data_IF_103006934324
#
_entry.id   IF_103006934324
#
_cell.length_a   1.000
_cell.length_b   1.000
_cell.length_c   1.000
_cell.angle_alpha   90.00
_cell.angle_beta   90.00
_cell.angle_gamma   90.00
#
_symmetry.space_group_name_H-M   'P 1'
#
loop_
_entity.id
_entity.type
_entity.pdbx_description
1 polymer ?
#
# COMPACT_ATOMS: atom_id res chain seq x y z
N UNK A 1 6.11 4.28 -28.31
CA UNK A 1 6.85 3.11 -27.74
C UNK A 1 6.92 3.59 -26.32
N UNK A 2 5.47 2.80 -25.45
CA UNK A 2 5.31 2.91 -24.43
C UNK A 2 6.99 2.74 -23.38
N UNK A 3 8.03 3.38 -22.18
CA UNK A 3 8.97 2.29 -21.86
C UNK A 3 7.75 1.23 -20.91
N UNK A 4 8.93 0.25 -20.83
CA UNK A 4 8.36 -0.61 -20.02
C UNK A 4 8.75 -0.43 -19.25
N UNK A 5 7.38 -0.53 -17.94
CA UNK A 5 7.65 -0.69 -16.41
C UNK A 5 8.36 -2.16 -16.28
N UNK A 6 9.25 -2.07 -16.14
CA UNK A 6 10.48 -3.01 -15.84
C UNK A 6 10.26 -3.13 -13.63
N UNK A 7 9.77 -4.42 -13.25
CA UNK A 7 10.06 -4.37 -12.18
C UNK A 7 8.60 -4.13 -11.42
N UNK A 8 8.43 -4.69 -10.09
CA UNK A 8 7.79 -4.67 -9.19
C UNK A 8 7.01 -3.30 -8.57
N UNK A 9 5.57 -3.39 -8.52
CA UNK A 9 4.51 -2.18 -8.15
C UNK A 9 3.71 -2.21 -6.91
N UNK A 10 4.16 -0.98 -5.75
CA UNK A 10 3.68 -1.40 -4.63
C UNK A 10 2.66 -0.19 -4.83
N UNK A 11 1.39 -1.01 -4.30
CA UNK A 11 -0.24 -0.29 -4.14
C UNK A 11 -0.11 0.69 -2.72
N UNK A 12 -1.26 1.69 -3.25
CA UNK A 12 -1.69 2.08 -2.60
C UNK A 12 -3.15 2.45 -2.60
N UNK A 13 -4.10 2.59 -2.53
CA UNK A 13 -6.14 2.91 -2.88
C UNK A 13 -6.03 4.03 -1.73
N UNK A 14 -6.97 4.94 -2.63
CA UNK A 14 -7.28 6.22 -1.89
C UNK A 14 -8.44 6.08 -1.82
N UNK A 15 -9.31 6.49 -0.65
CA UNK A 15 -10.75 7.08 0.11
C UNK A 15 -10.58 8.39 0.16
N UNK A 16 -11.09 8.83 -0.01
CA UNK A 16 -11.28 10.18 -0.60
C UNK A 16 -11.83 11.12 1.06
N UNK A 17 -10.99 11.56 1.94
CA UNK A 17 -11.55 12.17 3.18
C UNK A 17 -11.92 13.83 2.33
N UNK A 18 -12.70 14.39 2.50
CA UNK A 18 -12.95 15.91 2.32
C UNK A 18 -12.49 17.10 3.18
N UNK A 19 -11.67 17.80 3.20
CA UNK A 19 -11.44 18.71 3.55
C UNK A 19 -11.84 20.22 3.55
N UNK A 20 -12.53 21.01 5.04
CA UNK A 20 -12.98 22.43 4.15
C UNK A 20 -12.06 23.62 3.39
N UNK A 21 -12.46 24.14 2.43
CA UNK A 21 -12.22 25.32 1.65
C UNK A 21 -11.83 26.24 2.08
N UNK A 22 -10.37 26.77 1.92
CA UNK A 22 -9.72 28.40 1.51
C UNK A 22 -9.20 28.59 0.86
N UNK A 23 -10.28 29.36 0.29
CA UNK A 23 -9.34 30.21 -1.25
C UNK A 23 -8.50 31.15 -0.91
N UNK A 24 -7.52 30.96 -2.30
CA UNK A 24 -6.70 32.22 -2.35
C UNK A 24 -5.76 31.80 -4.03
N UNK A 25 -6.71 32.57 -4.84
CA UNK A 25 -6.20 32.79 -5.95
C UNK A 25 -4.66 32.74 -6.41
N UNK A 26 -4.01 31.43 -7.33
CA UNK A 26 -3.29 32.26 -8.53
C UNK A 26 -3.31 30.96 -9.41
N UNK A 27 -3.48 31.31 -10.61
CA UNK A 27 -3.94 30.75 -11.75
C UNK A 27 -2.63 30.66 -12.27
N UNK A 28 -2.18 29.57 -12.07
CA UNK A 28 -0.61 28.30 -12.65
C UNK A 28 -1.87 27.40 -13.66
N UNK A 29 -1.66 27.80 -15.10
CA UNK A 29 -2.45 26.57 -16.07
C UNK A 29 -1.60 25.26 -15.30
N UNK A 30 -2.45 24.36 -14.75
CA UNK A 30 -1.81 23.16 -13.82
C UNK A 30 -2.39 22.66 -15.18
N UNK A 31 -1.88 22.01 -16.13
CA UNK A 31 -2.26 20.36 -16.86
C UNK A 31 -2.99 20.04 -15.44
N UNK A 32 -4.16 19.94 -15.31
CA UNK A 32 -4.80 18.67 -14.67
C UNK A 32 -4.70 17.23 -15.01
N UNK A 33 -3.80 16.87 -14.32
CA UNK A 33 -3.44 15.56 -14.26
C UNK A 33 -4.76 14.56 -13.80
N UNK A 34 -4.46 14.14 -14.85
CA UNK A 34 -5.51 12.58 -14.97
C UNK A 34 -5.99 11.99 -13.73
N UNK A 35 -4.75 11.53 -12.81
CA UNK A 35 -4.52 10.96 -11.67
C UNK A 35 -5.09 11.84 -10.66
N UNK A 36 -5.26 13.27 -10.25
CA UNK A 36 -5.40 14.31 -9.27
C UNK A 36 -7.41 14.31 -9.27
N UNK A 37 -7.69 14.66 -10.67
CA UNK A 37 -9.04 14.14 -10.89
C UNK A 37 -9.86 13.14 -10.77
N UNK A 38 -9.15 11.65 -11.01
CA UNK A 38 -9.98 10.45 -10.78
C UNK A 38 -9.86 10.60 -9.01
N UNK A 39 -8.55 10.78 -8.62
CA UNK A 39 -8.37 10.42 -7.17
C UNK A 39 -9.91 11.35 -5.89
N UNK A 40 -9.84 12.34 -6.25
CA UNK A 40 -11.03 13.82 -5.90
C UNK A 40 -12.44 12.70 -6.04
N UNK A 41 -12.76 12.31 -6.76
CA UNK A 41 -14.20 12.12 -7.23
C UNK A 41 -14.68 10.68 -6.96
N UNK A 42 -13.99 10.17 -5.76
CA UNK A 42 -14.29 9.03 -5.16
C UNK A 42 -15.26 9.26 -3.72
N UNK A 43 -15.88 10.31 -4.12
CA UNK A 43 -17.32 11.02 -2.97
C UNK A 43 -18.36 10.36 -3.64
N UNK A 44 -18.45 9.06 -3.30
CA UNK A 44 -20.14 8.68 -3.38
C UNK A 44 -20.25 7.95 -4.72
N UNK A 45 -19.46 7.88 -5.50
CA UNK A 45 -20.14 7.28 -6.99
C UNK A 45 -20.07 5.78 -7.35
N UNK A 46 -21.29 5.65 -6.87
CA UNK A 46 -21.61 3.98 -7.34
C UNK A 46 -21.20 3.25 -8.44
N UNK A 47 -20.11 2.45 -9.06
CA UNK A 47 -19.45 2.13 -9.75
C UNK A 47 -18.72 2.66 -10.82
N UNK A 48 -18.03 3.53 -10.33
CA UNK A 48 -16.68 4.39 -11.02
C UNK A 48 -15.77 3.38 -10.49
N UNK A 49 -15.01 2.91 -11.41
CA UNK A 49 -13.25 2.40 -10.93
C UNK A 49 -12.31 2.60 -10.19
N UNK A 50 -12.13 1.69 -9.01
CA UNK A 50 -10.79 2.69 -8.42
C UNK A 50 -9.50 3.15 -9.16
N UNK A 51 -9.30 4.17 -8.83
CA UNK A 51 -8.30 4.63 -8.92
C UNK A 51 -7.12 4.39 -8.17
N UNK A 52 -6.04 3.66 -8.37
CA UNK A 52 -4.62 3.63 -7.72
C UNK A 52 -3.92 4.06 -7.85
N UNK A 53 -2.72 4.63 -6.64
CA UNK A 53 -1.56 5.13 -6.90
C UNK A 53 -0.44 3.68 -6.84
N UNK A 54 0.95 3.46 -7.36
CA UNK A 54 1.55 2.40 -7.38
C UNK A 54 2.88 3.16 -7.62
N UNK A 55 4.06 2.55 -6.82
CA UNK A 55 5.44 3.07 -6.94
C UNK A 55 6.39 2.30 -7.72
N UNK A 56 6.78 2.72 -8.69
CA UNK A 56 7.50 1.58 -9.24
C UNK A 56 9.08 1.25 -8.55
N UNK A 57 9.92 0.37 -9.42
CA UNK A 57 11.02 -0.46 -8.76
C UNK A 57 12.37 1.24 -9.41
N UNK A 58 11.72 1.25 -10.44
CA UNK A 58 12.79 2.74 -10.91
C UNK A 58 12.32 4.05 -9.92
N UNK A 59 11.84 4.29 -8.75
CA UNK A 59 11.26 5.03 -8.08
C UNK A 59 10.51 5.76 -8.66
N UNK A 60 9.04 5.60 -9.22
CA UNK A 60 7.93 6.49 -9.52
C UNK A 60 7.11 6.18 -9.05
N UNK A 61 5.90 7.12 -9.27
CA UNK A 61 4.48 7.25 -8.59
C UNK A 61 4.13 7.19 -10.35
N UNK A 62 2.84 6.16 -10.11
CA UNK A 62 2.05 6.29 -11.08
C UNK A 62 0.64 5.81 -10.54
N UNK A 63 -0.23 6.30 -11.69
CA UNK A 63 -1.44 5.63 -11.34
C UNK A 63 -2.39 5.10 -12.34
N UNK A 64 -3.42 4.28 -11.94
CA UNK A 64 -4.14 3.53 -12.85
C UNK A 64 -5.05 3.45 -12.72
N UNK A 65 -6.62 2.54 -13.11
CA UNK A 65 -7.83 2.05 -13.08
C UNK A 65 -7.32 0.94 -12.89
N UNK A 66 -7.97 0.41 -11.55
CA UNK A 66 -8.18 -1.29 -11.10
C UNK A 66 -8.66 -2.10 -12.40
N UNK A 67 -9.21 -1.74 -13.32
CA UNK A 67 -10.25 -2.29 -14.52
C UNK A 67 -9.34 -1.93 -15.75
N UNK A 68 -8.23 -1.32 -15.61
CA UNK A 68 -7.62 -1.21 -16.79
C UNK A 68 -6.35 -0.35 -16.49
N UNK A 69 -5.02 -1.27 -15.80
CA UNK A 69 -4.21 -1.31 -15.29
C UNK A 69 -3.34 -0.71 -16.76
N UNK A 70 -3.38 -1.85 -17.59
CA UNK A 70 -2.44 -1.43 -18.84
C UNK A 70 -2.42 0.11 -19.55
N UNK A 71 -3.29 1.08 -19.10
CA UNK A 71 -3.89 2.16 -19.26
C UNK A 71 -2.69 3.46 -18.32
N UNK A 72 -2.24 2.94 -17.22
CA UNK A 72 -1.42 3.55 -16.38
C UNK A 72 -0.50 4.34 -16.79
N UNK A 73 -0.27 5.63 -15.68
CA UNK A 73 -0.11 7.06 -15.95
C UNK A 73 1.36 7.15 -15.21
N UNK A 74 2.11 7.65 -15.69
CA UNK A 74 3.24 8.34 -14.64
C UNK A 74 2.68 9.80 -13.85
N UNK A 75 3.08 9.86 -12.87
CA UNK A 75 2.98 11.18 -11.95
C UNK A 75 4.38 11.16 -12.11
N UNK A 76 5.52 11.03 -12.11
CA UNK A 76 6.64 11.29 -12.08
C UNK A 76 7.47 10.47 -11.37
N UNK A 77 9.07 10.83 -11.67
CA UNK A 77 10.06 10.21 -10.59
C UNK A 77 10.02 10.83 -8.87
N UNK A 78 10.08 10.29 -8.34
CA UNK A 78 10.18 10.78 -6.60
C UNK A 78 11.37 11.53 -6.20
N UNK A 79 11.09 12.53 -5.64
CA UNK A 79 11.89 13.66 -5.62
C UNK A 79 11.94 14.54 -4.02
N UNK A 80 12.87 14.95 -3.53
CA UNK A 80 13.38 15.09 -2.14
C UNK A 80 13.47 14.11 -1.34
N UNK A 81 13.47 12.70 -1.59
CA UNK A 81 14.43 12.11 -0.75
C UNK A 81 15.80 12.41 -0.53
N UNK A 82 16.51 11.86 0.92
CA UNK A 82 17.68 11.99 1.03
C UNK A 82 18.70 11.23 -0.20
N UNK A 83 19.82 12.03 -0.13
CA UNK A 83 20.77 11.25 -1.23
C UNK A 83 20.75 9.70 -0.89
N UNK A 84 20.59 9.40 -1.95
CA UNK A 84 20.93 7.50 -2.38
C UNK A 84 19.30 6.46 -1.57
N UNK A 85 19.26 7.39 -1.19
CA UNK A 85 17.49 6.59 -0.88
C UNK A 85 16.43 6.03 -0.90
N UNK A 86 15.33 5.35 -1.30
CA UNK A 86 15.04 4.76 -2.04
C UNK A 86 13.67 4.58 -0.99
N UNK A 87 12.20 4.55 -1.80
CA UNK A 87 11.04 4.19 -1.15
C UNK A 87 10.90 2.80 -1.01
N UNK A 88 10.80 2.46 -0.04
CA UNK A 88 10.49 0.50 -0.07
C UNK A 88 8.95 0.19 0.31
N UNK A 89 7.89 1.08 0.45
CA UNK A 89 6.06 1.15 0.69
C UNK A 89 5.55 2.28 0.58
N UNK A 90 4.57 2.63 0.01
CA UNK A 90 3.93 3.48 0.00
C UNK A 90 1.78 3.17 0.62
N UNK A 91 1.23 4.02 1.09
CA UNK A 91 0.29 3.89 1.93
C UNK A 91 -0.48 5.06 1.84
N UNK A 92 -1.89 5.16 1.92
CA UNK A 92 -2.92 6.18 2.30
C UNK A 92 -3.26 6.06 3.53
N UNK A 93 -2.53 7.29 4.52
CA UNK A 93 -3.28 7.43 6.07
C UNK A 93 -4.46 8.06 5.48
N UNK A 94 -5.56 6.98 6.10
CA UNK A 94 -6.74 7.54 6.38
C UNK A 94 -7.48 8.31 7.23
N UNK A 95 -7.03 8.90 8.36
CA UNK A 95 -6.93 10.13 9.20
C UNK A 95 -7.02 11.52 8.12
N UNK A 96 -5.90 11.75 6.98
CA UNK A 96 -5.50 13.42 6.42
C UNK A 96 -6.29 12.48 5.03
N UNK A 97 -6.00 11.63 4.66
CA UNK A 97 -6.27 11.04 2.77
C UNK A 97 -4.99 11.17 2.15
N UNK A 98 -4.10 11.51 2.85
CA UNK A 98 -2.59 11.92 1.83
C UNK A 98 -1.84 10.35 1.76
N UNK A 99 -1.18 10.29 0.99
CA UNK A 99 -0.19 9.37 0.57
C UNK A 99 0.92 9.48 1.48
N UNK A 100 1.82 8.60 1.73
CA UNK A 100 2.63 8.51 2.18
C UNK A 100 3.61 7.35 1.79
N UNK A 101 4.98 7.27 2.58
CA UNK A 101 6.17 6.72 1.59
C UNK A 101 7.08 6.13 2.88
N UNK A 102 7.46 5.11 3.15
CA UNK A 102 8.38 4.62 3.78
C UNK A 102 9.97 4.41 2.90
N UNK A 103 11.18 5.07 3.43
CA UNK A 103 11.92 4.68 2.57
C UNK A 103 12.97 3.66 3.32
N UNK A 104 13.46 3.68 2.84
CA UNK A 104 15.04 2.12 2.82
C UNK A 104 15.87 2.94 4.36
N UNK A 105 16.09 3.64 4.34
CA UNK A 105 16.86 4.43 5.62
C UNK A 105 16.09 4.61 6.93
N UNK A 106 14.33 4.23 6.21
CA UNK A 106 13.72 4.47 7.41
C UNK A 106 12.61 5.50 7.69
N UNK A 107 13.30 6.87 6.67
CA UNK A 107 12.69 8.05 6.59
C UNK A 107 11.24 7.86 6.15
N UNK A 108 9.90 8.72 6.49
CA UNK A 108 8.38 8.62 6.65
C UNK A 108 8.14 10.06 5.76
N UNK A 109 7.98 9.70 4.67
CA UNK A 109 7.60 11.01 3.38
C UNK A 109 6.18 11.06 3.31
N UNK A 110 5.46 12.18 3.37
CA UNK A 110 4.32 12.50 2.92
C UNK A 110 4.65 12.72 0.97
N UNK A 111 3.78 12.33 0.03
CA UNK A 111 4.29 11.94 -0.74
C UNK A 111 3.26 12.66 -1.60
N UNK A 112 2.98 14.19 -2.71
CA UNK A 112 2.38 14.27 -3.17
C UNK A 112 2.03 14.16 -4.80
N UNK A 113 0.78 13.53 -4.93
CA UNK A 113 0.02 12.74 -6.11
C UNK A 113 -0.18 13.36 -7.16
N UNK A 114 0.30 14.77 -7.25
CA UNK A 114 0.54 15.42 -8.08
C UNK A 114 2.01 15.62 -9.11
N UNK A 115 2.53 15.53 -8.51
CA UNK A 115 3.99 15.75 -8.53
C UNK A 115 5.56 15.05 -8.28
N UNK A 116 4.80 13.85 -7.62
CA UNK A 116 5.82 12.96 -7.24
C UNK A 116 6.52 13.50 -5.92
N UNK A 117 6.69 14.55 -5.35
CA UNK A 117 7.43 15.28 -4.58
C UNK A 117 7.32 14.89 -2.81
N UNK A 118 8.13 14.76 -2.37
CA UNK A 118 8.57 13.77 -1.03
C UNK A 118 8.96 14.60 0.01
N UNK A 119 7.94 14.66 0.88
CA UNK A 119 8.28 15.73 2.40
C UNK A 119 8.47 15.21 3.78
N UNK A 120 9.68 15.28 3.95
CA UNK A 120 10.16 13.96 5.25
C UNK A 120 9.30 14.74 6.40
N UNK A 121 8.30 13.75 7.36
CA UNK A 121 7.63 13.96 8.26
C UNK A 121 7.68 13.46 9.39
N UNK A 122 8.61 11.82 9.43
CA UNK A 122 9.07 11.29 10.36
C UNK A 122 9.99 10.89 10.37
N UNK A 123 10.83 9.30 11.18
CA UNK A 123 11.81 8.77 11.02
C UNK A 123 11.89 7.60 11.73
N UNK A 124 11.57 6.17 11.45
CA UNK A 124 12.01 5.28 12.63
C UNK A 124 12.96 5.32 13.36
N UNK A 125 12.58 4.91 13.87
CA UNK A 125 13.60 5.21 15.35
C UNK A 125 14.69 3.67 15.32
N UNK A 126 14.23 2.34 14.31
CA UNK A 126 14.35 1.02 14.46
C UNK A 126 14.54 1.06 12.75
N UNK A 127 16.07 0.37 12.46
CA UNK A 127 16.39 -0.03 11.35
C UNK A 127 15.61 -1.23 10.28
N UNK A 128 15.49 -0.73 9.43
CA UNK A 128 14.54 -1.82 8.37
C UNK A 128 15.83 -3.22 7.88
N UNK A 129 14.98 -3.96 8.29
CA UNK A 129 15.97 -5.49 7.84
C UNK A 129 14.91 -5.72 6.84
N UNK A 130 15.78 -6.75 6.11
CA UNK A 130 15.48 -7.07 4.64
C UNK A 130 15.25 -6.72 3.49
N UNK A 131 14.69 -6.94 2.51
CA UNK A 131 14.62 -6.25 1.00
C UNK A 131 13.02 -6.41 0.54
N UNK A 132 12.25 -7.40 0.61
CA UNK A 132 10.30 -7.29 0.40
C UNK A 132 9.89 -6.32 1.84
N UNK A 133 9.37 -5.64 1.30
CA UNK A 133 8.37 -5.16 2.67
C UNK A 133 7.30 -4.68 2.28
N UNK A 134 5.84 -4.65 3.78
CA UNK A 134 4.87 -4.75 3.42
C UNK A 134 4.55 -3.50 4.80
N UNK A 135 3.86 -2.18 3.92
CA UNK A 135 3.70 -1.19 4.67
C UNK A 135 1.77 -0.65 4.08
N UNK A 136 1.40 -0.15 5.42
CA UNK A 136 0.34 0.32 5.17
C UNK A 136 -0.36 0.72 7.06
N UNK A 137 -1.13 1.55 6.69
CA UNK A 137 -1.67 2.05 8.06
C UNK A 137 -2.67 1.55 8.77
N UNK A 138 -2.91 1.67 9.98
CA UNK A 138 -3.91 0.61 10.54
C UNK A 138 -4.75 1.62 10.96
N UNK A 139 -6.28 1.81 10.09
CA UNK A 139 -6.91 2.94 10.32
C UNK A 139 -7.89 3.36 11.58
N UNK A 140 -7.60 2.37 12.67
CA UNK A 140 -8.70 2.43 13.88
C UNK A 140 -7.61 3.24 14.91
N UNK A 141 -6.34 2.36 14.77
CA UNK A 141 -5.27 3.12 15.55
C UNK A 141 -4.27 4.52 15.71
N UNK A 142 -4.23 4.41 14.43
CA UNK A 142 -3.47 5.60 13.36
C UNK A 142 -2.10 5.22 13.59
N UNK A 143 -1.53 3.79 12.98
CA UNK A 143 -0.21 3.60 13.34
C UNK A 143 0.16 3.02 12.01
N UNK A 144 1.80 3.48 11.53
CA UNK A 144 2.10 3.02 10.49
C UNK A 144 2.90 1.49 10.69
N UNK A 145 2.38 0.58 9.78
CA UNK A 145 3.32 -0.94 10.40
C UNK A 145 3.50 -0.97 8.89
N UNK A 146 5.18 -1.64 9.39
CA UNK A 146 5.98 -2.07 8.52
C UNK A 146 6.35 -3.06 8.36
N UNK A 147 6.48 -4.48 8.07
CA UNK A 147 6.70 -5.85 7.99
C UNK A 147 7.79 -6.22 6.84
N UNK A 148 8.37 -7.09 7.16
CA UNK A 148 9.78 -7.36 6.10
C UNK A 148 9.53 -9.12 5.99
N UNK A 149 10.42 -9.17 4.81
CA UNK A 149 10.72 -10.61 4.31
C UNK A 149 11.70 -11.46 5.17
N UNK A 150 12.48 -10.66 6.44
CA UNK A 150 12.99 -11.37 7.19
C UNK A 150 12.20 -11.65 8.57
N UNK A 151 10.69 -11.61 8.60
CA UNK A 151 10.09 -11.46 9.96
C UNK A 151 9.83 -10.28 10.59
N UNK A 152 10.36 -9.35 10.18
CA UNK A 152 10.19 -7.93 10.98
C UNK A 152 9.01 -7.48 11.11
N UNK A 153 8.47 -6.74 12.51
CA UNK A 153 7.45 -6.65 12.57
C UNK A 153 7.31 -5.15 13.18
N UNK A 154 7.28 -3.76 12.49
CA UNK A 154 7.09 -2.37 13.48
C UNK A 154 5.81 -1.90 13.17
N UNK A 155 5.64 -1.12 14.29
CA UNK A 155 4.41 -0.18 14.22
C UNK A 155 4.84 1.60 14.15
N UNK A 156 5.01 2.36 14.22
CA UNK A 156 5.25 3.65 13.61
C UNK A 156 4.44 4.47 14.22
N UNK A 157 4.44 5.80 15.06
CA UNK A 157 3.45 6.65 15.02
C UNK A 157 4.28 7.74 14.14
N UNK A 158 3.91 8.52 13.31
CA UNK A 158 4.22 9.37 12.45
C UNK A 158 4.06 10.84 12.88
N UNK A 159 3.52 11.30 14.19
CA UNK A 159 2.73 12.21 14.74
C UNK A 159 4.66 12.73 15.52
N UNK A 160 4.26 14.16 15.77
CA UNK A 160 5.72 14.94 16.88
C UNK A 160 6.17 13.97 18.07
N UNK A 161 7.63 13.55 17.67
CA UNK A 161 8.24 12.87 18.77
C UNK A 161 7.69 11.24 18.39
N UNK A 162 7.34 10.51 17.48
CA UNK A 162 6.68 9.58 17.22
C UNK A 162 7.89 8.66 17.11
N UNK A 163 7.62 7.21 17.95
CA UNK A 163 8.05 6.53 18.28
C UNK A 163 7.84 4.85 17.42
N UNK A 164 8.66 4.35 17.17
CA UNK A 164 8.69 2.96 16.35
C UNK A 164 8.89 2.04 17.21
N UNK A 165 7.96 1.20 17.39
CA UNK A 165 7.88 -0.40 18.50
C UNK A 165 8.14 -1.44 17.47
N UNK A 166 9.05 -2.15 18.21
CA UNK A 166 9.04 -3.70 17.73
C UNK A 166 8.23 -4.67 17.92
N UNK A 167 7.55 -4.95 17.42
CA UNK A 167 6.40 -5.59 17.36
C UNK A 167 7.12 -7.71 17.30
N UNK A 168 6.38 -8.49 17.71
CA UNK A 168 6.70 -10.02 17.56
C UNK A 168 6.57 -10.28 16.03
N UNK A 169 8.03 -11.59 16.32
CA UNK A 169 8.23 -11.25 14.83
C UNK A 169 7.14 -12.56 14.29
N UNK A 170 7.31 -12.33 12.95
CA UNK A 170 6.08 -12.53 12.10
C UNK A 170 6.51 -13.89 11.98
N UNK A 171 5.35 -15.25 12.34
CA UNK A 171 5.45 -16.41 12.21
C UNK A 171 4.22 -17.13 12.16
N UNK A 172 4.16 -18.10 11.66
CA UNK A 172 3.35 -19.26 11.21
C UNK A 172 3.59 -20.24 12.41
N UNK A 173 4.89 -20.95 12.97
CA UNK A 173 4.81 -21.43 14.27
C UNK A 173 5.89 -20.93 15.06
N UNK A 174 5.69 -20.66 16.25
CA UNK A 174 5.93 -19.73 17.70
C UNK A 174 7.26 -20.08 17.25
N UNK A 175 8.45 -19.65 17.59
CA UNK A 175 10.06 -19.02 17.64
C UNK A 175 10.38 -19.46 15.90
N UNK A 176 9.82 -19.45 14.99
CA UNK A 176 10.20 -19.75 13.51
C UNK A 176 9.62 -18.36 12.93
N UNK A 177 10.58 -17.55 12.67
CA UNK A 177 10.52 -16.35 11.86
C UNK A 177 9.71 -16.89 10.49
N UNK A 178 8.88 -16.17 9.78
CA UNK A 178 8.33 -15.96 8.62
C UNK A 178 8.61 -15.35 7.63
N UNK A 179 9.80 -16.16 6.82
CA UNK A 179 10.87 -15.37 5.48
C UNK A 179 9.91 -15.24 4.61
N UNK A 180 9.35 -14.01 4.14
CA UNK A 180 8.58 -14.51 3.01
C UNK A 180 7.41 -13.38 2.81
N UNK A 181 6.94 -12.54 3.90
CA UNK A 181 6.00 -11.59 4.11
C UNK A 181 6.51 -10.45 3.12
N UNK A 182 6.23 -10.07 2.29
CA UNK A 182 5.93 -8.90 1.71
C UNK A 182 5.27 -7.71 0.91
N UNK A 183 4.34 -8.06 1.47
CA UNK A 183 2.72 -7.52 1.44
C UNK A 183 2.09 -7.57 3.14
N UNK A 184 1.14 -6.42 3.25
CA UNK A 184 0.77 -6.09 4.53
C UNK A 184 -0.55 -4.66 4.31
N UNK A 185 -1.79 -5.38 4.96
CA UNK A 185 -2.73 -4.26 4.69
C UNK A 185 -3.96 -4.76 5.69
N UNK A 186 -4.25 -3.67 6.02
CA UNK A 186 -5.54 -3.70 7.08
C UNK A 186 -7.08 -3.46 6.20
N UNK A 187 -7.93 -4.05 6.69
CA UNK A 187 -9.46 -4.02 6.36
C UNK A 187 -9.74 -2.46 6.52
N UNK A 188 -11.23 -2.26 6.13
CA UNK A 188 -11.86 -0.93 6.52
C UNK A 188 -11.24 0.40 6.69
N UNK A 189 -10.64 0.74 5.72
CA UNK A 189 -10.14 1.99 5.55
C UNK A 189 -11.19 3.21 5.42
N UNK A 190 -11.92 3.33 7.30
CA UNK A 190 -12.66 4.20 7.33
C UNK A 190 -12.79 4.97 8.88
N UNK A 191 -13.12 6.05 9.29
CA UNK A 191 -13.06 7.08 10.09
C UNK A 191 -14.05 6.02 11.25
N UNK A 192 -14.87 5.60 11.01
CA UNK A 192 -15.94 5.08 11.73
C UNK A 192 -15.35 4.51 13.00
N UNK A 193 -15.53 4.33 14.63
CA UNK A 193 -14.79 4.24 15.41
C UNK A 193 -15.70 2.76 15.99
N UNK A 194 -16.84 2.81 15.39
CA UNK A 194 -17.68 0.77 15.62
C UNK A 194 -16.88 0.16 14.47
N UNK A 195 -16.00 0.04 13.54
CA UNK A 195 -15.66 -0.55 12.51
C UNK A 195 -14.33 -0.75 12.79
N UNK A 196 -14.45 -2.08 13.23
CA UNK A 196 -12.71 -3.33 13.57
C UNK A 196 -12.22 -3.15 11.92
N UNK A 197 -10.82 -3.60 12.42
CA UNK A 197 -9.79 -3.56 11.22
C UNK A 197 -9.28 -5.27 11.39
N UNK A 198 -9.26 -5.80 10.34
CA UNK A 198 -8.34 -6.78 10.57
C UNK A 198 -6.86 -6.73 9.69
N UNK A 199 -5.42 -7.49 9.78
CA UNK A 199 -4.49 -7.66 9.81
C UNK A 199 -4.17 -8.74 8.28
N UNK A 200 -3.86 -8.87 7.25
CA UNK A 200 -3.42 -9.64 6.12
C UNK A 200 -2.03 -9.29 5.73
N UNK A 201 -1.38 -10.59 5.96
CA UNK A 201 -0.16 -10.36 5.26
C UNK A 201 -0.66 -10.95 3.75
N UNK A 202 0.57 -11.03 2.93
CA UNK A 202 1.04 -11.31 1.83
C UNK A 202 2.54 -12.38 2.00
N UNK A 203 2.72 -13.15 2.09
CA UNK A 203 3.60 -14.11 1.99
C UNK A 203 4.21 -14.59 0.24
N UNK A 204 5.12 -14.19 -0.26
CA UNK A 204 5.47 -14.50 -1.55
C UNK A 204 6.57 -15.43 -1.92
N UNK A 205 7.23 -15.94 -0.57
CA UNK A 205 8.31 -17.07 -0.34
C UNK A 205 6.80 -18.63 -0.36
N UNK A 206 5.63 -18.21 0.10
CA UNK A 206 5.45 -19.41 0.36
C UNK A 206 3.95 -19.41 -0.65
N UNK A 207 3.72 -18.50 -1.55
CA UNK A 207 2.57 -18.26 -2.48
C UNK A 207 1.23 -18.07 -1.86
N UNK A 208 0.68 -17.51 -0.65
CA UNK A 208 -0.37 -17.51 -0.19
C UNK A 208 -0.50 -16.10 0.72
N UNK A 209 -1.77 -15.64 1.12
CA UNK A 209 -2.45 -15.02 2.28
C UNK A 209 -2.43 -15.58 3.39
N UNK A 210 -2.26 -14.94 4.44
CA UNK A 210 -1.98 -15.02 5.93
C UNK A 210 -2.98 -13.79 6.83
N UNK A 211 -3.81 -14.26 8.01
CA UNK A 211 -4.21 -13.77 8.66
C UNK A 211 -3.20 -13.23 9.54
N UNK A 212 -3.07 -11.91 9.86
CA UNK A 212 -2.27 -11.62 11.15
C UNK A 212 -2.64 -11.38 12.18
N UNK A 213 -2.67 -12.59 13.08
CA UNK A 213 -3.68 -12.26 14.10
C UNK A 213 -3.34 -12.85 14.98
N UNK A 214 -3.16 -12.70 17.18
CA UNK A 214 -3.02 -10.56 16.65
C UNK A 214 -2.27 -10.01 16.27
N UNK A 215 -2.02 -8.88 15.15
CA UNK A 215 -1.09 -8.02 14.81
C UNK A 215 0.43 -7.65 15.23
N UNK A 216 0.05 -7.27 16.52
CA UNK A 216 1.67 -7.35 17.74
C UNK A 216 1.88 -8.31 18.24
N UNK A 217 1.43 -9.39 17.92
CA UNK A 217 2.29 -11.10 18.33
C UNK A 217 2.79 -11.58 17.16
N UNK A 218 2.54 -10.90 15.87
CA UNK A 218 3.29 -11.44 14.58
C UNK A 218 2.70 -12.59 14.24
N UNK A 219 1.63 -13.51 15.04
CA UNK A 219 1.14 -14.73 14.86
C UNK A 219 0.57 -14.67 13.18
N UNK A 220 0.77 -15.37 12.28
CA UNK A 220 0.32 -15.69 11.34
C UNK A 220 -0.35 -17.42 11.13
N UNK A 221 -2.01 -16.83 10.21
CA UNK A 221 -3.04 -18.28 9.85
C UNK A 221 -2.93 -17.84 8.30
N UNK A 222 -2.36 -19.05 7.45
CA UNK A 222 -2.69 -19.05 6.35
C UNK A 222 -3.98 -19.29 6.27
N UNK A 223 -4.93 -18.10 5.42
CA UNK A 223 -6.25 -17.99 4.33
C UNK A 223 -6.14 -19.12 3.22
N UNK A 224 -5.22 -19.29 2.94
CA UNK A 224 -4.94 -19.87 1.67
C UNK A 224 -4.06 -19.41 0.19
N UNK A 225 -3.71 -20.28 -0.47
CA UNK A 225 -2.49 -19.95 -1.76
C UNK A 225 -3.43 -19.32 -2.59
N UNK A 226 -2.22 -18.09 -3.60
CA UNK A 226 -2.03 -16.88 -4.58
C UNK A 226 -2.26 -18.43 -5.76
N UNK A 227 -1.96 -19.77 -6.03
CA UNK A 227 -2.57 -20.17 -7.09
C UNK A 227 -1.69 -20.04 -8.21
N UNK A 228 -0.39 -19.03 -8.08
CA UNK A 228 0.45 -18.38 -8.19
C UNK A 228 2.07 -18.46 -8.31
N UNK A 229 3.06 -18.56 -8.70
CA UNK A 229 4.30 -18.59 -8.20
C UNK A 229 4.73 -16.92 -8.26
N UNK A 230 4.43 -16.25 -7.36
CA UNK A 230 5.05 -14.91 -7.47
C UNK A 230 6.65 -14.98 -6.49
N UNK A 231 7.27 -13.44 -7.71
CA UNK A 231 8.73 -13.03 -7.13
C UNK A 231 8.40 -12.25 -5.65
N UNK A 232 9.75 -12.24 -5.43
CA UNK A 232 9.89 -12.03 -4.15
C UNK A 232 9.19 -9.85 -3.47
N UNK A 233 9.43 -9.38 -4.38
CA UNK A 233 8.59 -8.11 -4.19
C UNK A 233 7.16 -8.18 -4.77
N UNK A 234 6.18 -7.86 -4.07
CA UNK A 234 4.74 -7.32 -4.64
C UNK A 234 4.08 -5.95 -3.98
N UNK A 235 3.24 -5.33 -4.91
CA UNK A 235 2.18 -4.70 -3.95
C UNK A 235 1.30 -5.32 -3.29
N UNK A 236 0.92 -4.55 -1.93
CA UNK A 236 -0.75 -5.38 -1.36
C UNK A 236 -1.33 -4.16 -0.85
N UNK A 237 -2.86 -3.96 -1.15
CA UNK A 237 -3.40 -3.41 -0.29
C UNK A 237 -4.61 -3.66 -0.44
N UNK A 238 -5.88 -3.43 0.45
CA UNK A 238 -6.89 -3.68 0.67
C UNK A 238 -7.77 -2.17 0.52
N UNK A 239 -8.66 -1.86 0.24
CA UNK A 239 -9.53 -0.96 0.16
C UNK A 239 -11.38 -1.60 0.21
N UNK A 240 -12.39 -0.71 0.92
CA UNK A 240 -13.58 -1.31 0.95
C UNK A 240 -14.04 -0.76 0.43
N UNK A 241 -15.14 -1.14 -0.43
CA UNK A 241 -15.94 -0.17 -1.16
C UNK A 241 -17.28 0.17 -0.56
N UNK A 242 -17.56 1.37 0.07
CA UNK A 242 -18.74 1.69 0.57
C UNK A 242 -20.08 1.15 -0.13
N UNK A 243 -21.12 0.05 -0.21
CA UNK A 243 -22.27 0.18 -0.61
C UNK A 243 -23.29 0.13 0.19
N UNK A 244 -24.21 1.25 -0.08
CA UNK A 244 -25.54 1.68 0.53
C UNK A 244 -26.29 0.38 1.07
N UNK A 245 -26.91 -0.04 1.73
CA UNK A 245 -27.78 -0.99 2.28
C UNK A 245 -27.17 -1.91 3.26
N UNK A 246 -26.07 -2.58 3.19
CA UNK A 246 -25.62 -3.98 3.73
C UNK A 246 -24.13 -4.61 3.30
N UNK A 247 -22.99 -3.70 3.75
CA UNK A 247 -22.02 -4.20 3.47
C UNK A 247 -20.57 -3.88 2.91
N UNK A 248 -19.84 -3.38 3.89
CA UNK A 248 -18.78 -3.13 3.35
C UNK A 248 -18.31 -4.30 2.22
N UNK A 249 -17.82 -4.28 1.37
CA UNK A 249 -16.90 -5.33 0.62
C UNK A 249 -15.44 -4.76 0.74
N UNK A 250 -14.76 -5.84 1.17
CA UNK A 250 -13.57 -5.44 1.04
C UNK A 250 -12.86 -6.29 -0.08
N UNK A 251 -12.10 -5.20 -1.12
CA UNK A 251 -11.67 -5.82 -2.21
C UNK A 251 -10.18 -5.66 -2.04
N UNK A 252 -9.13 -7.36 -2.02
CA UNK A 252 -7.80 -6.86 -2.37
C UNK A 252 -7.29 -6.77 -3.42
N UNK A 253 -5.97 -6.09 -3.81
CA UNK A 253 -5.50 -5.92 -5.00
C UNK A 253 -4.03 -6.22 -4.49
N UNK A 254 -3.16 -6.75 -5.36
CA UNK A 254 -1.87 -7.63 -5.15
C UNK A 254 -0.83 -6.95 -6.77
N UNK A 255 -0.27 -6.68 -6.72
CA UNK A 255 0.86 -6.39 -8.21
C UNK A 255 1.77 -7.72 -8.10
N UNK A 256 1.89 -8.62 -8.33
CA UNK A 256 2.61 -10.02 -8.46
C UNK A 256 3.54 -10.15 -9.94
N UNK A 257 4.38 -10.15 -9.54
CA UNK A 257 5.51 -9.87 -10.80
C UNK A 257 6.08 -11.87 -10.51
N UNK A 258 6.37 -12.40 -12.13
CA UNK A 258 6.33 -13.88 -11.76
C UNK A 258 8.45 -13.64 -12.12
N UNK A 259 8.87 -14.56 -11.85
CA UNK A 259 10.20 -14.53 -12.02
C UNK A 259 11.04 -13.71 -13.57
N UNK A 260 10.34 -14.29 -14.74
CA UNK A 260 10.42 -13.55 -15.48
C UNK A 260 9.43 -12.60 -16.34
N UNK A 261 8.66 -12.28 -15.53
CA UNK A 261 7.17 -11.19 -16.46
C UNK A 261 7.28 -9.73 -15.43
N UNK A 262 7.11 -8.63 -16.26
CA UNK A 262 6.42 -7.87 -16.01
C UNK A 262 5.53 -7.89 -14.83
N UNK A 263 5.25 -6.62 -13.84
CA UNK A 263 4.18 -6.72 -12.99
C UNK A 263 2.75 -6.48 -13.24
N UNK A 264 1.68 -7.92 -13.02
CA UNK A 264 0.76 -7.86 -13.15
C UNK A 264 -0.09 -7.73 -11.87
N UNK A 265 -1.77 -7.25 -12.49
CA UNK A 265 -2.51 -6.41 -11.20
C UNK A 265 -3.22 -7.83 -11.08
N UNK A 266 -3.54 -8.41 -9.92
CA UNK A 266 -4.63 -8.86 -9.73
C UNK A 266 -5.67 -9.05 -8.28
N UNK A 267 -6.67 -9.44 -8.66
CA UNK A 267 -7.59 -9.39 -7.04
C UNK A 267 -7.33 -10.44 -6.31
N UNK A 268 -7.16 -10.98 -5.33
CA UNK A 268 -7.31 -11.51 -4.15
C UNK A 268 -7.80 -11.79 -3.34
N UNK A 269 -8.53 -13.29 -3.58
CA UNK A 269 -9.69 -13.52 -2.44
C UNK A 269 -8.89 -13.65 -0.90
N UNK A 270 -9.08 -13.04 0.17
CA UNK A 270 -8.72 -12.81 1.58
C UNK A 270 -8.91 -13.98 2.12
N UNK A 271 -9.80 -14.82 2.26
CA UNK A 271 -10.17 -15.99 3.00
C UNK A 271 -9.67 -17.20 1.98
N UNK A 272 -9.68 -17.32 0.36
CA UNK A 272 -9.33 -18.31 0.05
C UNK A 272 -7.30 -18.57 -0.47
N UNK A 273 -7.28 -16.84 -0.67
CA UNK A 273 -6.16 -16.70 -1.03
C UNK A 273 -5.74 -16.83 -2.80
N UNK A 274 -6.87 -16.98 -3.23
CA UNK A 274 -7.00 -17.03 -5.13
C UNK A 274 -6.45 -16.01 -5.44
N UNK A 275 -5.45 -15.56 -6.36
CA UNK A 275 -5.13 -14.21 -7.24
C UNK A 275 -5.85 -14.76 -8.33
N UNK A 276 -6.31 -13.75 -8.92
CA UNK A 276 -7.35 -13.90 -10.30
C UNK A 276 -6.20 -12.44 -10.75
N UNK A 277 -6.19 -12.90 -12.27
CA UNK A 277 -5.51 -11.94 -12.98
C UNK A 277 -6.52 -10.69 -13.41
N UNK A 278 -6.15 -9.96 -13.52
CA UNK A 278 -6.83 -7.83 -13.72
C UNK A 278 -6.40 -7.79 -14.97
N UNK A 279 -5.09 -7.76 -15.61
CA UNK A 279 -3.95 -7.21 -16.46
C UNK A 279 -2.59 -6.81 -16.19
N UNK A 280 -2.20 -6.42 -17.53
CA UNK A 280 -0.08 -6.23 -17.44
C UNK A 280 -0.42 -4.57 -17.15
N UNK A 281 0.20 -4.05 -16.83
CA UNK A 281 0.75 -2.62 -16.53
C UNK A 281 1.56 -1.98 -18.01
#
# INVERSE_FOLDING_TARGET
VNPSFRSALIIAAALGAASPSHAADVQSKRATNACASGMEAHKGDRGKPLMAVGLTADQRLICFNEKRPGDARAIGAISGLMSGDVLVGIDFRVQDGMLYGVSKAGGVYQLDTATAAATKVSQLTVALEGTGFGVDFNPAADRLRVVSDTGQNLRHNIGTGGVTIVDGVLNYTAGTAATGVTGSAYTNNDLNPGTATTLFALDTMLDQVALQSPPNAGTLAATGKLGIDAAAIAGFDIYNRVRDDAGTGAEALAVLSMAVADGMLYSVDLLTGKATARGNF
#
